data_IF_643444156712
#
_entry.id   IF_643444156712
#
_cell.length_a   1.000
_cell.length_b   1.000
_cell.length_c   1.000
_cell.angle_alpha   90.00
_cell.angle_beta   90.00
_cell.angle_gamma   90.00
#
_symmetry.space_group_name_H-M   'P 1'
#
loop_
_entity.id
_entity.type
_entity.pdbx_description
1 polymer ?
#
# COMPACT_ATOMS: atom_id res chain seq x y z
N UNK A 1 38.97 17.37 5.20
CA UNK A 1 39.70 18.54 4.71
C UNK A 1 39.45 18.25 2.91
N UNK A 2 39.28 18.76 2.23
CA UNK A 2 38.70 18.76 0.64
C UNK A 2 39.73 18.06 0.09
N UNK A 3 41.34 18.11 0.47
CA UNK A 3 42.01 17.21 -0.18
C UNK A 3 41.94 15.60 0.36
N UNK A 4 41.58 15.45 1.08
CA UNK A 4 41.08 13.97 1.63
C UNK A 4 40.00 13.12 1.23
N UNK A 5 38.74 14.19 0.78
CA UNK A 5 37.89 14.10 0.26
C UNK A 5 37.90 13.48 -0.66
N UNK A 6 38.65 14.55 -2.10
CA UNK A 6 38.98 14.69 -3.34
C UNK A 6 39.99 13.00 -3.90
N UNK A 7 40.73 12.62 -2.72
CA UNK A 7 41.19 11.53 -2.91
C UNK A 7 40.61 10.13 -2.36
N UNK A 8 39.70 10.07 -1.36
CA UNK A 8 38.68 9.45 -1.53
C UNK A 8 37.64 9.15 -2.25
N UNK A 9 37.47 10.16 -2.99
CA UNK A 9 36.34 10.14 -4.09
C UNK A 9 36.81 10.07 -5.70
N UNK A 10 37.80 9.50 -5.75
CA UNK A 10 38.92 9.91 -6.97
C UNK A 10 38.73 11.21 -7.80
N UNK A 11 38.45 12.01 -6.94
CA UNK A 11 38.12 13.72 -8.00
C UNK A 11 39.43 14.77 -7.76
N UNK A 12 40.60 14.19 -7.68
CA UNK A 12 41.32 15.29 -7.17
C UNK A 12 41.39 16.20 -8.16
N UNK A 13 41.41 17.74 -7.71
CA UNK A 13 41.33 19.03 -8.70
C UNK A 13 39.65 18.78 -9.17
N UNK A 14 38.80 18.74 -9.37
CA UNK A 14 37.82 18.64 -8.75
C UNK A 14 36.70 18.99 -7.76
N UNK A 15 35.80 19.69 -8.67
CA UNK A 15 34.61 20.06 -7.37
C UNK A 15 33.06 19.92 -8.38
N UNK A 16 32.26 19.42 -7.07
CA UNK A 16 31.21 19.17 -7.78
C UNK A 16 29.93 20.13 -7.91
N UNK A 17 30.58 21.47 -6.89
CA UNK A 17 29.72 21.92 -6.57
C UNK A 17 30.40 23.36 -6.38
N UNK A 18 30.40 24.83 -6.84
CA UNK A 18 30.79 26.06 -6.13
C UNK A 18 29.91 26.77 -6.23
N UNK A 19 29.82 27.10 -5.08
CA UNK A 19 28.43 28.50 -4.50
C UNK A 19 29.08 29.99 -4.76
N UNK A 20 28.42 30.20 -5.79
CA UNK A 20 29.05 32.08 -6.32
C UNK A 20 28.20 33.05 -5.23
N UNK A 21 28.74 33.81 -4.67
CA UNK A 21 27.37 34.96 -4.34
C UNK A 21 27.69 36.35 -4.67
N UNK A 22 26.62 36.85 -5.14
CA UNK A 22 26.60 38.11 -6.05
C UNK A 22 26.79 39.49 -5.39
N UNK A 23 27.62 40.21 -6.04
CA UNK A 23 27.87 41.58 -5.41
C UNK A 23 26.75 42.34 -4.68
N UNK A 24 26.33 43.33 -3.70
CA UNK A 24 25.26 44.51 -3.61
C UNK A 24 25.29 45.31 -5.28
N UNK A 25 23.86 44.76 -5.30
CA UNK A 25 23.33 45.33 -7.15
C UNK A 25 23.53 44.74 -8.52
N UNK A 26 23.65 43.07 -8.39
CA UNK A 26 23.76 42.47 -8.88
C UNK A 26 22.71 41.60 -8.95
N UNK A 27 21.95 41.21 -9.72
CA UNK A 27 20.91 40.49 -9.66
C UNK A 27 21.57 38.49 -9.86
N UNK A 28 20.44 37.92 -9.68
CA UNK A 28 20.94 36.23 -9.44
C UNK A 28 21.30 35.97 -11.03
N UNK A 29 20.28 36.49 -11.81
CA UNK A 29 20.06 36.40 -13.52
C UNK A 29 21.16 37.38 -14.10
N UNK A 30 21.53 38.27 -13.70
CA UNK A 30 22.75 38.53 -14.08
C UNK A 30 23.74 37.61 -13.89
N UNK A 31 24.39 37.32 -12.58
CA UNK A 31 25.21 36.52 -12.42
C UNK A 31 25.50 35.51 -13.44
N UNK A 32 23.98 34.60 -13.38
CA UNK A 32 24.44 33.49 -14.37
C UNK A 32 24.58 33.55 -15.58
N UNK A 33 23.76 35.15 -16.39
CA UNK A 33 24.39 35.18 -17.82
C UNK A 33 25.59 35.60 -17.68
N UNK A 34 26.22 36.26 -16.58
CA UNK A 34 27.77 36.71 -16.53
C UNK A 34 29.15 35.40 -16.78
N UNK A 35 28.65 34.44 -15.87
CA UNK A 35 29.30 33.06 -15.16
C UNK A 35 29.02 32.15 -16.75
N UNK A 36 28.30 32.09 -17.08
CA UNK A 36 27.89 31.03 -18.25
C UNK A 36 28.63 31.24 -19.09
N UNK A 37 29.45 32.17 -20.32
CA UNK A 37 30.45 31.79 -21.41
C UNK A 37 31.51 31.65 -20.55
N UNK A 38 32.02 32.03 -19.51
CA UNK A 38 33.06 31.33 -18.75
C UNK A 38 33.32 30.22 -18.56
N UNK A 39 32.68 29.30 -17.64
CA UNK A 39 32.28 27.92 -17.75
C UNK A 39 32.69 27.46 -18.44
N UNK A 40 32.89 26.17 -18.33
CA UNK A 40 33.54 24.51 -19.42
C UNK A 40 31.87 24.53 -19.87
N UNK A 41 31.92 23.79 -21.32
CA UNK A 41 30.05 23.21 -21.48
C UNK A 41 29.97 22.48 -20.87
N UNK A 42 30.82 21.53 -19.57
CA UNK A 42 30.14 20.33 -19.17
C UNK A 42 29.34 21.30 -17.57
N UNK A 43 29.36 22.63 -17.56
CA UNK A 43 28.80 22.96 -16.48
C UNK A 43 27.90 23.20 -16.29
N UNK A 44 26.46 23.46 -15.46
CA UNK A 44 25.51 23.69 -15.34
C UNK A 44 25.72 25.32 -14.68
N UNK A 45 24.85 26.14 -14.76
CA UNK A 45 24.87 27.39 -13.81
C UNK A 45 23.67 27.59 -13.68
N UNK A 46 22.95 27.68 -12.31
CA UNK A 46 21.54 28.04 -11.44
C UNK A 46 21.60 28.67 -10.53
N UNK A 47 20.31 29.37 -10.62
CA UNK A 47 20.52 29.99 -9.31
C UNK A 47 20.27 29.55 -8.30
N UNK A 48 20.64 29.99 -6.67
CA UNK A 48 19.86 28.97 -5.79
C UNK A 48 18.20 28.91 -5.85
N UNK A 49 17.40 29.87 -6.10
CA UNK A 49 15.89 29.49 -6.52
C UNK A 49 15.97 28.22 -7.27
N UNK A 50 16.45 28.61 -8.49
CA UNK A 50 15.95 27.23 -9.60
C UNK A 50 16.76 25.91 -8.67
N UNK A 51 18.11 25.86 -8.22
CA UNK A 51 18.72 24.67 -7.36
C UNK A 51 17.94 24.27 -6.37
N UNK A 52 17.22 25.12 -5.48
CA UNK A 52 16.14 25.19 -4.57
C UNK A 52 15.02 24.14 -4.91
N UNK A 53 14.51 24.68 -6.42
CA UNK A 53 13.31 23.83 -7.17
C UNK A 53 13.75 22.58 -7.41
N UNK A 54 14.80 22.41 -8.16
CA UNK A 54 15.17 21.16 -8.19
C UNK A 54 15.20 20.18 -7.85
N UNK A 55 16.25 20.40 -6.10
CA UNK A 55 16.02 19.66 -5.20
C UNK A 55 14.90 19.01 -4.78
N UNK A 56 13.69 20.48 -4.78
CA UNK A 56 12.60 19.96 -4.13
C UNK A 56 11.51 18.86 -4.74
N UNK A 57 11.80 19.12 -6.47
CA UNK A 57 11.49 17.84 -7.58
C UNK A 57 11.89 16.63 -7.26
N UNK A 58 13.27 16.78 -6.99
CA UNK A 58 14.07 15.38 -7.48
C UNK A 58 13.28 14.94 -5.88
N UNK A 59 13.20 15.74 -4.58
CA UNK A 59 12.73 14.78 -3.18
C UNK A 59 11.42 14.47 -3.44
N UNK A 60 10.38 15.52 -4.59
CA UNK A 60 9.26 15.03 -4.53
C UNK A 60 8.44 14.14 -4.91
N UNK A 61 9.60 13.38 -6.26
CA UNK A 61 9.59 12.63 -6.87
C UNK A 61 9.99 11.18 -6.37
N UNK A 62 11.16 11.53 -5.47
CA UNK A 62 11.57 10.00 -5.10
C UNK A 62 10.70 9.82 -3.76
N UNK A 63 9.78 10.85 -2.71
CA UNK A 63 8.90 10.46 -2.22
C UNK A 63 7.65 9.98 -2.43
N UNK A 64 7.20 10.68 -3.95
CA UNK A 64 5.84 10.01 -5.02
C UNK A 64 6.31 8.61 -5.01
N UNK A 65 7.04 7.96 -5.47
CA UNK A 65 7.83 6.33 -5.96
C UNK A 65 7.70 5.72 -4.30
N UNK A 66 8.25 6.14 -3.22
CA UNK A 66 8.40 5.05 -2.32
C UNK A 66 6.93 5.22 -1.87
N UNK A 67 5.53 6.44 -1.95
CA UNK A 67 4.52 5.93 -1.71
C UNK A 67 3.63 5.40 -2.67
N UNK A 68 4.29 5.35 -3.86
CA UNK A 68 3.55 4.41 -4.64
C UNK A 68 4.12 3.01 -4.32
N UNK A 69 5.44 2.56 -4.13
CA UNK A 69 5.80 1.22 -3.57
C UNK A 69 4.96 0.93 -2.73
N UNK A 70 4.95 1.64 -1.15
CA UNK A 70 4.25 1.52 -0.42
C UNK A 70 2.66 0.96 -0.07
N UNK A 71 2.15 1.85 -0.95
CA UNK A 71 0.83 1.60 -1.44
C UNK A 71 0.93 0.36 -2.37
N UNK A 72 1.37 0.22 -3.21
CA UNK A 72 1.62 -1.54 -3.68
C UNK A 72 1.44 -2.32 -2.56
N UNK A 73 2.86 -2.28 -2.53
CA UNK A 73 2.98 -3.79 -1.01
C UNK A 73 1.55 -2.87 0.19
N UNK A 74 1.31 -2.45 0.66
CA UNK A 74 0.04 -2.19 1.23
C UNK A 74 -1.39 -2.67 0.58
N UNK A 75 -1.46 -2.96 -0.39
CA UNK A 75 -2.73 -3.72 -1.61
C UNK A 75 -2.59 -5.23 -1.42
N UNK A 76 -1.02 -5.18 -1.72
CA UNK A 76 -0.88 -6.59 -1.51
C UNK A 76 -1.37 -7.32 -0.77
N UNK A 77 -0.84 -6.92 0.99
CA UNK A 77 -1.35 -7.40 2.37
C UNK A 77 -2.67 -7.37 2.62
N UNK A 78 -3.45 -6.32 2.22
CA UNK A 78 -4.63 -6.20 2.29
C UNK A 78 -5.39 -7.38 1.85
N UNK A 79 -5.27 -7.55 0.13
CA UNK A 79 -5.51 -9.04 -0.55
C UNK A 79 -5.25 -9.97 0.36
N UNK A 80 -3.71 -10.13 0.56
CA UNK A 80 -3.65 -11.39 1.46
C UNK A 80 -4.33 -11.38 2.83
N UNK A 81 -4.58 -10.02 3.54
CA UNK A 81 -5.66 -10.55 4.43
C UNK A 81 -7.18 -10.43 4.27
N UNK A 82 -7.42 -10.12 3.44
CA UNK A 82 -9.04 -10.65 2.82
C UNK A 82 -9.05 -11.77 2.92
N UNK A 83 -8.05 -12.45 2.28
CA UNK A 83 -7.64 -14.11 1.52
C UNK A 83 -8.06 -14.92 2.91
N UNK A 84 -7.22 -14.55 4.07
CA UNK A 84 -7.46 -15.46 5.37
C UNK A 84 -8.36 -15.03 6.02
N UNK A 85 -9.17 -13.43 5.80
CA UNK A 85 -10.37 -13.24 6.73
C UNK A 85 -11.34 -14.29 5.86
N UNK A 86 -11.69 -14.63 4.85
CA UNK A 86 -12.53 -15.29 4.20
C UNK A 86 -12.22 -16.86 4.44
N UNK A 87 -11.08 -16.90 4.33
CA UNK A 87 -10.73 -18.42 4.33
C UNK A 87 -11.02 -19.05 6.41
N UNK A 88 -10.99 -17.83 7.15
CA UNK A 88 -11.14 -18.52 8.63
C UNK A 88 -12.88 -18.06 8.56
N UNK A 89 -13.44 -17.60 7.98
CA UNK A 89 -14.85 -17.56 8.41
C UNK A 89 -15.48 -18.39 7.46
N UNK A 90 -14.88 -18.85 6.46
CA UNK A 90 -15.50 -20.09 5.68
C UNK A 90 -15.47 -21.46 6.60
N UNK A 91 -14.35 -21.69 7.55
CA UNK A 91 -14.32 -22.50 8.47
C UNK A 91 -14.51 -22.41 9.80
N UNK A 92 -15.30 -21.53 10.34
CA UNK A 92 -15.96 -20.69 11.66
C UNK A 92 -17.69 -20.72 11.21
N UNK A 93 -18.03 -20.34 9.98
CA UNK A 93 -19.32 -20.85 9.45
C UNK A 93 -19.53 -22.21 8.98
N UNK A 94 -18.60 -22.95 8.79
CA UNK A 94 -19.15 -24.11 8.45
C UNK A 94 -19.27 -25.16 9.64
N UNK A 95 -18.41 -24.65 10.56
CA UNK A 95 -18.81 -25.92 12.16
C UNK A 95 -19.97 -25.08 12.84
N UNK A 96 -20.48 -24.07 12.45
CA UNK A 96 -22.00 -23.68 13.16
C UNK A 96 -22.62 -23.42 12.26
N UNK A 97 -22.66 -24.17 11.14
CA UNK A 97 -23.93 -24.32 9.93
C UNK A 97 -25.32 -25.44 10.77
N UNK A 98 -24.99 -26.24 11.73
CA UNK A 98 -25.87 -26.97 12.57
C UNK A 98 -26.88 -26.28 13.37
N UNK A 99 -26.05 -24.91 13.90
CA UNK A 99 -26.70 -24.01 14.98
C UNK A 99 -27.67 -23.07 13.98
N UNK A 100 -27.20 -22.95 12.79
CA UNK A 100 -27.83 -21.68 11.49
C UNK A 100 -29.31 -22.71 11.39
N UNK A 101 -28.68 -23.95 10.91
CA UNK A 101 -30.54 -24.68 10.32
C UNK A 101 -31.41 -25.10 11.69
N UNK A 102 -31.11 -25.56 12.58
CA UNK A 102 -31.86 -25.14 13.80
C UNK A 102 -32.29 -23.69 14.40
N UNK A 103 -32.09 -22.61 13.96
CA UNK A 103 -32.19 -21.80 14.10
C UNK A 103 -33.50 -21.66 12.85
N UNK A 104 -33.19 -21.99 11.89
CA UNK A 104 -33.84 -21.76 10.74
C UNK A 104 -35.39 -22.77 10.99
N UNK A 105 -35.18 -24.02 11.66
CA UNK A 105 -36.27 -25.19 11.82
C UNK A 105 -36.98 -23.99 12.85
N UNK A 106 -36.52 -23.46 13.26
CA UNK A 106 -37.36 -22.53 14.45
C UNK A 106 -38.02 -21.37 13.76
N UNK A 107 -37.86 -21.01 12.47
CA UNK A 107 -38.32 -20.14 11.97
C UNK A 107 -37.67 -18.79 11.62
N UNK A 108 -36.26 -18.45 11.77
CA UNK A 108 -35.55 -18.08 11.21
C UNK A 108 -35.40 -17.76 9.95
N UNK A 109 -35.47 -16.57 9.12
CA UNK A 109 -35.31 -16.85 8.15
C UNK A 109 -33.63 -16.49 7.44
N UNK A 110 -33.45 -16.84 6.09
CA UNK A 110 -32.40 -16.69 5.79
C UNK A 110 -31.70 -15.22 6.04
N UNK A 111 -32.57 -14.10 5.73
CA UNK A 111 -32.33 -12.70 6.04
C UNK A 111 -31.48 -12.24 7.52
N UNK A 112 -32.27 -12.95 8.23
CA UNK A 112 -31.83 -12.71 9.52
C UNK A 112 -30.06 -13.47 9.66
N UNK A 113 -30.63 -14.76 9.38
CA UNK A 113 -28.87 -15.75 9.66
C UNK A 113 -27.72 -14.70 8.69
N UNK A 114 -28.18 -13.83 8.32
CA UNK A 114 -27.21 -13.71 7.26
C UNK A 114 -26.98 -12.30 7.62
N UNK A 115 -28.01 -11.65 8.27
CA UNK A 115 -26.86 -10.20 8.91
C UNK A 115 -26.50 -10.28 10.39
N UNK A 116 -27.14 -11.61 11.08
CA UNK A 116 -25.97 -11.76 12.07
C UNK A 116 -24.79 -11.90 12.05
N UNK A 117 -24.37 -13.01 10.39
CA UNK A 117 -22.98 -13.08 10.51
C UNK A 117 -22.78 -11.94 10.02
N UNK A 118 -23.25 -10.91 9.11
CA UNK A 118 -22.81 -9.59 8.54
C UNK A 118 -22.17 -9.05 9.74
N UNK A 119 -22.90 -8.66 11.32
CA UNK A 119 -23.26 -7.95 11.93
C UNK A 119 -21.83 -8.54 12.67
N UNK A 120 -21.51 -10.04 12.88
CA UNK A 120 -20.35 -10.33 13.59
C UNK A 120 -18.84 -10.00 12.76
N UNK A 121 -19.32 -10.11 11.48
CA UNK A 121 -18.21 -9.71 11.09
C UNK A 121 -17.67 -7.79 11.21
N UNK A 122 -18.68 -7.36 11.38
CA UNK A 122 -18.74 -5.67 10.91
C UNK A 122 -18.13 -5.41 12.74
N UNK A 123 -18.60 -5.61 13.79
CA UNK A 123 -17.89 -5.69 15.03
C UNK A 123 -16.46 -6.06 15.10
N UNK A 124 -16.01 -6.93 14.28
CA UNK A 124 -14.76 -8.31 14.12
C UNK A 124 -14.03 -6.77 13.51
N UNK A 125 -14.45 -6.41 12.14
CA UNK A 125 -13.34 -5.44 11.40
C UNK A 125 -13.31 -4.18 11.87
N UNK A 126 -14.37 -3.22 12.51
CA UNK A 126 -13.98 -2.83 13.35
C UNK A 126 -12.90 -1.96 14.22
N UNK A 127 -13.05 -3.41 15.41
CA UNK A 127 -12.27 -3.87 16.65
C UNK A 127 -10.89 -4.26 15.75
N UNK A 128 -10.55 -5.02 14.73
CA UNK A 128 -9.43 -4.99 13.75
C UNK A 128 -8.76 -3.83 13.18
N UNK A 129 -9.53 -3.15 12.88
CA UNK A 129 -9.42 -1.69 11.78
C UNK A 129 -8.81 -0.63 13.23
N UNK A 130 -9.11 -0.85 14.60
CA UNK A 130 -8.83 -0.13 15.15
C UNK A 130 -7.42 -0.18 15.90
N UNK A 131 -7.29 -1.97 16.08
CA UNK A 131 -5.95 -2.32 16.66
C UNK A 131 -5.01 -2.13 15.48
N UNK A 132 -5.70 -2.55 14.31
CA UNK A 132 -4.43 -2.09 13.23
C UNK A 132 -4.16 -0.58 12.89
N UNK A 133 -4.59 0.31 13.17
CA UNK A 133 -4.67 1.51 12.87
C UNK A 133 -3.31 2.42 14.41
N UNK A 134 -3.82 1.65 15.41
CA UNK A 134 -2.53 1.83 16.78
C UNK A 134 -1.59 1.38 16.16
N UNK A 135 -1.57 0.05 15.66
CA UNK A 135 -0.57 -0.83 15.56
C UNK A 135 1.03 -0.04 14.04
N UNK A 136 -0.23 0.51 13.08
CA UNK A 136 0.60 0.90 12.06
C UNK A 136 1.27 2.22 12.58
N UNK A 137 0.25 3.00 13.64
CA UNK A 137 1.03 4.36 13.97
C UNK A 137 2.56 4.13 15.03
N UNK A 138 2.29 2.69 15.53
CA UNK A 138 3.09 2.54 16.69
C UNK A 138 4.55 2.18 15.71
N UNK A 139 4.12 1.66 14.91
CA UNK A 139 5.07 0.69 13.85
C UNK A 139 5.88 2.07 12.97
N UNK A 140 5.09 3.12 12.69
CA UNK A 140 5.64 4.19 12.02
C UNK A 140 6.51 5.05 12.82
N UNK A 141 5.63 5.32 14.03
CA UNK A 141 6.27 6.24 15.07
C UNK A 141 8.28 5.32 15.67
N UNK A 142 8.19 4.12 15.73
CA UNK A 142 8.90 3.18 15.96
C UNK A 142 10.13 3.29 15.17
N UNK A 143 9.55 3.47 13.50
CA UNK A 143 10.26 3.56 12.65
C UNK A 143 11.73 4.74 12.42
N UNK A 144 10.82 6.06 12.90
CA UNK A 144 11.00 7.31 12.58
C UNK A 144 12.14 7.12 13.94
N UNK A 145 11.66 6.77 14.90
CA UNK A 145 12.75 6.71 16.26
C UNK A 145 13.55 6.10 15.77
N UNK A 146 13.72 4.69 15.18
CA UNK A 146 15.46 4.01 14.36
C UNK A 146 15.80 5.10 13.55
N UNK A 147 15.26 5.55 12.46
CA UNK A 147 16.17 6.73 11.69
C UNK A 147 17.03 7.21 12.06
N UNK A 148 16.37 8.24 13.71
CA UNK A 148 17.04 8.91 14.51
C UNK A 148 17.98 8.16 14.96
N UNK A 149 17.59 7.41 15.74
CA UNK A 149 19.08 6.63 16.07
C UNK A 149 19.85 6.04 15.65
N UNK A 150 20.10 6.10 14.06
CA UNK A 150 21.35 5.41 13.18
C UNK A 150 21.89 6.79 13.00
N UNK A 151 21.16 8.03 13.08
CA UNK A 151 21.43 9.20 12.46
C UNK A 151 21.32 9.72 11.14
N UNK A 152 19.93 9.49 10.66
CA UNK A 152 18.99 10.21 9.49
C UNK A 152 18.43 11.36 10.35
N UNK A 153 18.58 12.30 10.06
CA UNK A 153 17.79 13.33 10.45
C UNK A 153 16.96 13.40 9.76
N UNK A 154 15.38 12.70 9.58
CA UNK A 154 14.28 13.33 8.71
C UNK A 154 14.25 14.79 9.39
N UNK A 155 13.47 15.23 8.24
CA UNK A 155 12.27 16.77 8.30
C UNK A 155 11.52 16.29 9.30
N UNK A 156 11.80 17.12 10.18
CA UNK A 156 10.60 16.73 11.79
C UNK A 156 9.43 17.68 11.26
N UNK A 157 8.75 16.75 10.27
CA UNK A 157 7.03 17.30 9.72
C UNK A 157 6.54 16.46 10.79
N UNK A 158 6.57 16.24 12.60
CA UNK A 158 6.07 15.72 13.41
C UNK A 158 4.88 14.39 12.69
N UNK A 159 4.67 13.46 12.97
CA UNK A 159 3.42 12.59 13.17
C UNK A 159 2.10 13.62 12.66
N UNK A 160 1.50 13.55 11.29
CA UNK A 160 0.34 14.55 10.91
C UNK A 160 -0.78 13.86 10.84
N UNK A 161 -1.14 13.73 11.93
CA UNK A 161 -2.62 12.96 11.65
C UNK A 161 -3.64 13.80 11.26
N UNK A 162 -3.79 13.35 9.73
CA UNK A 162 -5.23 14.12 9.09
C UNK A 162 -6.20 12.92 9.36
N UNK A 163 -7.25 13.86 9.68
CA UNK A 163 -8.50 12.86 9.77
C UNK A 163 -8.88 12.05 8.67
N UNK A 164 -8.36 12.60 6.94
CA UNK A 164 -8.42 12.00 5.94
C UNK A 164 -8.16 10.33 6.34
N UNK A 165 -6.92 10.27 7.06
CA UNK A 165 -5.76 8.72 7.05
C UNK A 165 -6.80 8.30 7.78
N UNK A 166 -7.46 8.67 9.23
CA UNK A 166 -7.66 7.57 10.22
C UNK A 166 -9.44 7.18 9.07
N UNK A 167 -9.98 8.15 8.88
CA UNK A 167 -10.99 7.52 8.18
C UNK A 167 -11.02 6.54 6.67
N UNK A 168 -10.14 6.62 6.17
CA UNK A 168 -9.93 6.06 5.04
C UNK A 168 -9.24 4.44 5.38
N UNK A 169 -8.28 4.71 6.17
CA UNK A 169 -7.80 3.66 7.12
C UNK A 169 -8.86 2.42 7.74
N UNK A 170 -10.09 3.09 8.05
CA UNK A 170 -11.33 2.39 8.91
C UNK A 170 -11.77 2.24 8.02
N UNK A 171 -12.38 2.98 6.82
CA UNK A 171 -13.30 2.20 5.82
C UNK A 171 -12.66 0.97 4.93
N UNK A 172 -11.49 1.06 5.25
CA UNK A 172 -11.26 0.10 4.35
C UNK A 172 -11.03 -1.32 4.71
N UNK A 173 -10.36 -1.18 6.48
CA UNK A 173 -10.22 -2.44 7.14
C UNK A 173 -11.52 -2.91 7.10
N UNK A 174 -12.94 -1.96 7.49
CA UNK A 174 -14.24 -2.26 7.55
C UNK A 174 -14.74 -3.45 6.12
N UNK A 175 -14.87 -2.33 5.14
CA UNK A 175 -15.09 -2.86 4.17
C UNK A 175 -14.91 -4.25 3.70
N UNK A 176 -13.31 -4.63 3.43
CA UNK A 176 -12.64 -5.30 3.11
C UNK A 176 -12.79 -6.49 3.77
N UNK A 177 -13.17 -6.31 5.28
CA UNK A 177 -13.49 -7.61 6.24
C UNK A 177 -15.04 -7.92 5.95
N UNK A 178 -15.71 -6.82 6.13
CA UNK A 178 -17.32 -7.45 5.47
C UNK A 178 -17.49 -7.98 3.94
N UNK A 179 -16.84 -7.56 2.78
CA UNK A 179 -16.67 -8.18 1.80
C UNK A 179 -15.89 -9.65 1.45
N UNK A 180 -15.14 -9.62 2.62
CA UNK A 180 -14.71 -11.16 2.65
C UNK A 180 -15.37 -11.82 3.11
N UNK A 181 -16.38 -11.74 4.07
CA UNK A 181 -17.38 -12.49 4.99
C UNK A 181 -18.43 -12.50 3.97
N UNK A 182 -18.83 -11.89 3.29
CA UNK A 182 -20.06 -12.28 2.24
C UNK A 182 -20.36 -12.92 1.32
N UNK A 183 -19.36 -13.69 1.09
CA UNK A 183 -19.04 -15.10 0.03
C UNK A 183 -19.31 -16.07 1.23
N UNK A 184 -18.59 -16.39 2.05
CA UNK A 184 -19.20 -17.36 2.86
C UNK A 184 -20.32 -17.32 3.76
N UNK A 185 -20.71 -16.48 3.98
CA UNK A 185 -21.72 -16.00 4.80
C UNK A 185 -23.17 -16.47 4.00
N UNK A 186 -23.57 -16.36 2.70
CA UNK A 186 -24.19 -16.31 1.52
C UNK A 186 -23.94 -17.42 1.32
N UNK A 187 -23.14 -18.55 1.52
CA UNK A 187 -23.06 -20.07 1.47
C UNK A 187 -23.66 -20.72 2.26
N UNK A 188 -23.73 -19.96 3.60
CA UNK A 188 -24.00 -21.14 4.91
C UNK A 188 -25.26 -20.77 4.64
N UNK A 189 -26.22 -19.41 4.44
CA UNK A 189 -27.33 -19.51 4.22
C UNK A 189 -28.24 -20.58 2.94
N UNK A 190 -27.36 -20.69 2.43
CA UNK A 190 -28.39 -21.64 1.12
C UNK A 190 -28.87 -23.05 1.13
N UNK A 191 -27.43 -23.53 2.22
CA UNK A 191 -27.81 -24.87 2.88
C UNK A 191 -29.24 -25.38 3.48
N UNK A 192 -30.07 -25.85 2.97
CA UNK A 192 -31.26 -26.63 2.90
C UNK A 192 -31.34 -27.58 4.50
N UNK A 193 -32.01 -26.81 5.78
CA UNK A 193 -31.94 -27.17 7.23
C UNK A 193 -32.20 -28.88 7.20
N UNK A 194 -32.67 -29.36 6.34
CA UNK A 194 -33.15 -30.70 6.32
C UNK A 194 -31.37 -31.89 6.15
N UNK A 195 -30.76 -31.06 5.28
CA UNK A 195 -29.72 -31.34 4.69
C UNK A 195 -28.82 -31.14 5.80
N UNK A 196 -28.68 -30.11 6.66
CA UNK A 196 -27.69 -29.99 7.72
C UNK A 196 -27.64 -31.03 9.47
N UNK A 197 -28.91 -31.49 9.01
CA UNK A 197 -29.20 -32.81 10.24
C UNK A 197 -29.01 -34.07 9.75
N UNK A 198 -28.69 -33.82 8.67
CA UNK A 198 -28.60 -35.74 7.88
C UNK A 198 -26.86 -35.48 8.30
N UNK A 199 -26.74 -36.55 9.43
CA UNK A 199 -25.06 -36.83 9.06
C UNK A 199 -24.55 -37.62 7.92
N UNK A 200 -23.04 -37.27 7.35
CA UNK A 200 -22.81 -37.66 5.84
C UNK A 200 -23.41 -36.61 4.67
N UNK A 201 -24.29 -35.27 4.92
CA UNK A 201 -24.35 -34.66 3.70
C UNK A 201 -22.99 -33.97 3.44
N UNK A 202 -22.29 -34.63 2.41
CA UNK A 202 -21.42 -33.54 1.81
C UNK A 202 -22.37 -32.43 1.32
N UNK A 203 -21.56 -30.96 1.29
CA UNK A 203 -21.78 -29.97 0.34
C UNK A 203 -21.63 -30.31 -0.89
N UNK A 204 -22.32 -30.56 -1.72
CA UNK A 204 -22.71 -30.53 -3.46
C UNK A 204 -21.56 -29.83 -4.06
N UNK A 205 -20.42 -30.32 -4.70
CA UNK A 205 -19.36 -29.52 -5.37
C UNK A 205 -19.80 -28.36 -6.01
N UNK A 206 -19.74 -27.47 -6.09
CA UNK A 206 -20.10 -26.65 -6.61
C UNK A 206 -19.68 -26.51 -8.25
N UNK A 207 -20.74 -26.58 -9.15
CA UNK A 207 -20.92 -26.29 -10.37
C UNK A 207 -19.59 -25.71 -11.41
N UNK A 208 -19.21 -24.72 -10.05
CA UNK A 208 -17.90 -23.53 -10.96
C UNK A 208 -16.86 -24.74 -10.27
N UNK A 209 -16.47 -25.36 -9.88
CA UNK A 209 -15.10 -25.73 -9.30
C UNK A 209 -14.22 -25.90 -10.41
N UNK A 210 -14.39 -26.73 -11.50
CA UNK A 210 -13.56 -26.67 -12.75
C UNK A 210 -13.36 -25.25 -13.14
N UNK A 211 -13.49 -24.40 -13.07
CA UNK A 211 -13.27 -22.49 -13.46
C UNK A 211 -12.84 -22.22 -12.43
N UNK A 212 -12.48 -22.62 -10.98
CA UNK A 212 -11.89 -22.06 -9.56
C UNK A 212 -10.67 -22.41 -10.20
N UNK A 213 -9.93 -23.66 -10.32
CA UNK A 213 -8.41 -24.01 -10.77
C UNK A 213 -7.96 -23.43 -12.08
N UNK A 214 -9.11 -23.19 -12.95
CA UNK A 214 -8.61 -22.36 -14.47
C UNK A 214 -8.31 -20.95 -13.63
N UNK A 215 -9.47 -19.94 -13.67
CA UNK A 215 -9.39 -18.73 -13.05
C UNK A 215 -7.65 -18.53 -12.05
N UNK A 216 -7.68 -19.67 -11.02
CA UNK A 216 -6.28 -19.21 -9.88
C UNK A 216 -5.21 -19.27 -11.13
N UNK A 217 -4.91 -20.20 -11.54
CA UNK A 217 -4.00 -20.47 -12.61
C UNK A 217 -3.82 -19.14 -13.81
N UNK A 218 -4.52 -18.83 -14.25
CA UNK A 218 -4.17 -17.59 -14.85
C UNK A 218 -4.27 -16.61 -13.89
N UNK A 219 -4.84 -16.13 -13.00
CA UNK A 219 -3.90 -15.08 -12.10
C UNK A 219 -3.14 -14.95 -11.17
N UNK A 220 -2.76 -16.55 -11.39
CA UNK A 220 -1.18 -16.78 -10.89
C UNK A 220 -0.22 -16.62 -12.38
N UNK A 221 -0.38 -16.98 -13.30
CA UNK A 221 0.04 -16.57 -14.91
C UNK A 221 0.01 -15.23 -15.36
N UNK A 222 -1.17 -14.49 -14.77
CA UNK A 222 -0.83 -12.74 -15.14
C UNK A 222 -0.18 -12.17 -13.41
N UNK A 223 -0.04 -12.42 -12.61
CA UNK A 223 0.58 -11.68 -11.67
C UNK A 223 2.49 -12.35 -12.05
N UNK A 224 2.47 -13.46 -12.23
CA UNK A 224 3.40 -13.84 -12.55
C UNK A 224 4.13 -13.24 -13.79
N UNK A 225 3.43 -13.37 -15.07
CA UNK A 225 4.29 -12.04 -16.24
C UNK A 225 3.90 -10.51 -15.64
N UNK A 226 3.38 -10.38 -14.75
CA UNK A 226 3.69 -8.81 -14.52
C UNK A 226 4.38 -8.16 -13.49
N UNK A 227 5.30 -9.38 -13.17
CA UNK A 227 6.13 -9.51 -12.19
C UNK A 227 7.23 -9.52 -13.04
N UNK A 228 7.25 -10.37 -13.96
CA UNK A 228 8.83 -10.22 -15.10
C UNK A 228 8.67 -9.37 -15.73
N UNK A 229 7.32 -8.17 -15.74
CA UNK A 229 7.16 -7.22 -17.10
C UNK A 229 8.12 -6.00 -16.29
N UNK A 230 7.76 -6.46 -14.81
CA UNK A 230 8.12 -5.17 -13.55
C UNK A 230 9.84 -5.29 -13.60
N UNK A 231 10.41 -6.64 -13.69
CA UNK A 231 11.72 -6.72 -13.34
C UNK A 231 12.71 -6.85 -14.18
N UNK A 232 12.04 -6.96 -15.44
CA UNK A 232 12.90 -7.18 -16.46
C UNK A 232 12.32 -6.39 -18.00
N UNK A 233 11.07 -5.43 -17.53
CA UNK A 233 10.49 -4.87 -19.05
C UNK A 233 11.45 -3.43 -19.01
N UNK A 234 11.19 -2.98 -20.27
CA UNK A 234 11.71 -1.63 -20.47
C UNK A 234 11.17 -0.23 -19.54
N UNK A 235 11.89 0.39 -19.10
CA UNK A 235 11.83 1.59 -18.25
C UNK A 235 10.33 2.10 -18.88
N UNK A 236 9.20 1.53 -17.95
CA UNK A 236 8.19 2.20 -18.17
C UNK A 236 8.18 4.17 -17.06
N UNK A 237 8.41 4.79 -18.40
CA UNK A 237 8.43 6.31 -17.49
C UNK A 237 7.31 6.51 -16.82
N UNK A 238 7.34 6.81 -15.36
CA UNK A 238 6.19 7.06 -14.58
C UNK A 238 5.12 7.47 -14.49
N UNK A 239 5.17 8.45 -15.90
CA UNK A 239 3.78 9.37 -16.43
C UNK A 239 3.39 8.43 -17.60
N UNK A 240 3.92 6.79 -17.59
CA UNK A 240 2.78 6.20 -18.41
C UNK A 240 1.86 4.64 -17.55
N UNK A 241 2.94 4.72 -16.21
CA UNK A 241 2.27 4.15 -15.35
C UNK A 241 0.53 5.00 -14.99
N UNK A 242 0.29 6.01 -14.36
CA UNK A 242 -0.11 6.53 -13.78
C UNK A 242 -1.31 7.30 -15.03
N UNK A 243 -1.42 6.78 -16.58
CA UNK A 243 -1.97 6.98 -17.40
C UNK A 243 -3.34 5.84 -17.30
N UNK A 244 -2.42 4.72 -16.64
CA UNK A 244 -3.42 3.48 -16.67
C UNK A 244 -4.39 3.18 -15.58
N UNK A 245 -4.24 4.09 -14.43
CA UNK A 245 -5.20 4.14 -13.29
C UNK A 245 -6.09 5.81 -13.35
#
# INVERSE_FOLDING_TARGET
DLPTAQRIFAKEGKLDEIAVAARSGVSDEQLVQDLRPILPANTEVQTAAEQARSDAEDTDEFISFLQGFLLAFGGVALFVGAFVIANSLSITIAQRTREFATLRTLGASRAQVLRSIVLEALVVGVGASLIGLFLGLALATGLFGLFEAVGFTLPNSGLVFLPRTIIVSLSVGILVTVIASLRPAIRATRVPPIAAVREGATLPESRFARFRTLGSLLLTGVGFAALLWGLFGPDLSTTQILSFM
#
